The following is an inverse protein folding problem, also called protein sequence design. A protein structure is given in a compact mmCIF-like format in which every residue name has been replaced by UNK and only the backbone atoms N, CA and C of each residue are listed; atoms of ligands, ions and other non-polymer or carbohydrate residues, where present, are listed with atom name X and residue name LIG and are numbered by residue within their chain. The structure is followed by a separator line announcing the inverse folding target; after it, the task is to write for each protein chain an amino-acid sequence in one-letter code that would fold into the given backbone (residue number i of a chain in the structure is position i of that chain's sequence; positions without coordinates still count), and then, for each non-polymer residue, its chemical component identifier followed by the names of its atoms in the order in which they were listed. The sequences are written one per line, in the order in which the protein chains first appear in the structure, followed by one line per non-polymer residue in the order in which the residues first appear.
data_IF_212306695764
#
_entry.id   IF_212306695764
#
_cell.length_a   1.000
_cell.length_b   1.000
_cell.length_c   1.000
_cell.angle_alpha   90.00
_cell.angle_beta   90.00
_cell.angle_gamma   90.00
#
_symmetry.space_group_name_H-M   'P 1'
#
loop_
_entity.id
_entity.type
_entity.pdbx_description
1 polymer ?
#
# COMPACT_ATOMS: atom_id res chain seq x y z
N UNK A 1 38.08 15.71 21.67
CA UNK A 1 36.37 15.34 21.67
C UNK A 1 36.44 13.88 20.91
N UNK A 2 35.72 12.79 21.22
CA UNK A 2 35.88 11.56 20.38
C UNK A 2 34.73 11.43 19.83
N UNK A 3 35.06 10.88 18.37
CA UNK A 3 34.41 10.61 17.37
C UNK A 3 33.84 9.34 17.69
N UNK A 4 32.27 9.98 17.82
CA UNK A 4 31.44 8.46 17.61
C UNK A 4 30.94 8.09 16.31
N UNK A 5 32.22 6.85 15.99
CA UNK A 5 31.60 6.19 14.73
C UNK A 5 30.24 5.31 15.51
N UNK A 6 28.84 5.14 14.48
CA UNK A 6 28.10 3.91 15.03
C UNK A 6 28.72 2.84 15.20
N UNK A 7 28.49 2.07 15.90
CA UNK A 7 28.79 0.69 16.47
C UNK A 7 28.34 -0.02 15.24
N UNK A 8 28.79 -1.07 14.71
CA UNK A 8 28.63 -2.47 14.08
C UNK A 8 27.39 -2.87 14.25
N UNK A 9 26.93 -2.81 15.62
CA UNK A 9 25.63 -3.53 16.34
C UNK A 9 24.21 -2.98 15.87
N UNK A 10 24.56 -1.60 14.89
CA UNK A 10 23.15 -0.89 14.58
C UNK A 10 22.94 -1.26 12.85
N UNK A 11 24.06 -1.81 12.74
CA UNK A 11 23.63 -2.41 11.09
C UNK A 11 23.30 -3.98 11.42
N UNK A 12 23.18 -4.69 12.24
CA UNK A 12 22.86 -5.89 11.96
C UNK A 12 21.58 -6.40 12.56
N UNK A 13 20.95 -5.15 13.48
CA UNK A 13 19.93 -5.37 13.83
C UNK A 13 18.76 -5.22 12.64
N UNK A 14 19.25 -4.69 11.36
CA UNK A 14 18.52 -3.82 10.34
C UNK A 14 18.14 -5.07 9.39
N UNK A 15 19.03 -6.01 9.07
CA UNK A 15 18.84 -7.38 8.49
C UNK A 15 18.08 -8.28 9.29
N UNK A 16 17.92 -8.58 10.56
CA UNK A 16 17.01 -9.49 11.07
C UNK A 16 15.45 -8.97 11.21
N UNK A 17 15.00 -8.13 10.64
CA UNK A 17 13.94 -7.83 11.02
C UNK A 17 12.51 -8.35 9.79
N UNK A 18 12.93 -8.79 8.75
CA UNK A 18 12.66 -9.70 7.55
C UNK A 18 11.97 -11.03 7.96
N UNK A 19 12.57 -11.45 9.11
CA UNK A 19 12.39 -12.93 9.90
C UNK A 19 10.98 -12.43 10.40
N UNK A 20 11.63 -11.67 11.24
CA UNK A 20 10.21 -11.34 12.44
C UNK A 20 8.74 -10.92 11.90
N UNK A 21 8.79 -10.30 10.70
CA UNK A 21 7.52 -9.83 9.89
C UNK A 21 7.17 -11.56 9.69
N UNK A 22 7.78 -12.35 9.15
CA UNK A 22 7.53 -13.76 8.60
C UNK A 22 6.53 -14.68 9.79
N UNK A 23 7.80 -14.22 10.73
CA UNK A 23 7.34 -14.62 12.06
C UNK A 23 5.76 -14.42 12.92
N UNK A 24 5.44 -12.88 12.28
CA UNK A 24 4.59 -12.24 12.99
C UNK A 24 3.05 -12.85 12.12
N UNK A 25 3.17 -12.96 11.00
CA UNK A 25 2.54 -13.24 9.73
C UNK A 25 2.00 -14.95 10.15
N UNK A 26 3.29 -16.00 10.56
CA UNK A 26 2.69 -17.16 10.83
C UNK A 26 2.05 -17.45 11.99
N UNK A 27 2.22 -16.56 12.90
CA UNK A 27 1.66 -16.40 14.14
C UNK A 27 0.05 -16.21 13.76
N UNK A 28 0.25 -14.78 13.60
CA UNK A 28 -0.95 -14.85 13.11
C UNK A 28 -2.07 -15.39 12.27
N UNK A 29 -1.37 -16.29 11.50
CA UNK A 29 -1.71 -17.02 10.53
C UNK A 29 -2.75 -18.05 11.13
N UNK A 30 -1.95 -18.71 12.27
CA UNK A 30 -1.46 -19.73 13.10
C UNK A 30 -2.87 -20.24 14.02
N UNK A 31 -3.00 -18.14 14.40
CA UNK A 31 -4.30 -17.80 15.71
C UNK A 31 -5.58 -18.11 14.66
N UNK A 32 -5.09 -17.41 13.51
CA UNK A 32 -6.92 -17.30 12.76
C UNK A 32 -7.29 -18.89 12.66
N UNK A 33 -6.30 -19.68 12.11
CA UNK A 33 -6.67 -21.00 11.48
C UNK A 33 -6.99 -21.20 12.87
N UNK A 34 -6.70 -21.81 13.76
CA UNK A 34 -6.82 -22.37 15.62
C UNK A 34 -8.54 -21.83 15.74
N UNK A 35 -8.49 -20.41 15.68
CA UNK A 35 -10.07 -19.88 16.01
C UNK A 35 -10.92 -20.40 15.52
N UNK A 36 -10.78 -20.32 13.75
CA UNK A 36 -11.89 -20.91 13.02
C UNK A 36 -12.29 -22.04 13.60
N UNK A 37 -10.98 -23.51 13.37
CA UNK A 37 -11.28 -24.62 13.80
C UNK A 37 -12.03 -25.26 14.97
N UNK A 38 -11.56 -24.11 15.83
CA UNK A 38 -12.11 -23.93 17.17
C UNK A 38 -13.89 -23.92 17.33
N UNK A 39 -14.04 -22.54 16.95
CA UNK A 39 -15.38 -22.12 16.55
C UNK A 39 -16.27 -22.98 15.67
N UNK A 40 -15.65 -23.71 14.65
CA UNK A 40 -16.64 -24.37 13.51
C UNK A 40 -16.92 -25.91 14.48
N UNK A 41 -16.11 -26.19 15.64
CA UNK A 41 -16.21 -27.45 16.53
C UNK A 41 -17.07 -27.24 17.49
N UNK A 42 -17.22 -25.99 18.00
CA UNK A 42 -18.36 -25.51 19.05
C UNK A 42 -19.58 -25.34 18.44
N UNK A 43 -19.70 -24.77 17.29
CA UNK A 43 -20.96 -24.48 16.33
C UNK A 43 -21.98 -25.79 15.93
N UNK A 44 -20.99 -27.01 15.55
CA UNK A 44 -21.73 -28.23 15.47
C UNK A 44 -22.03 -28.77 16.65
N UNK A 45 -21.28 -28.77 17.95
CA UNK A 45 -21.49 -28.99 19.21
C UNK A 45 -22.79 -28.37 19.73
N UNK A 46 -22.82 -27.39 19.22
CA UNK A 46 -24.24 -26.40 19.79
C UNK A 46 -25.44 -26.82 18.84
N UNK A 47 -25.20 -26.72 17.93
CA UNK A 47 -26.18 -27.14 17.17
C UNK A 47 -26.93 -28.52 16.88
N UNK A 48 -25.92 -29.51 17.54
CA UNK A 48 -26.48 -31.07 17.97
C UNK A 48 -27.49 -30.73 19.39
N UNK A 49 -26.71 -29.84 20.31
CA UNK A 49 -27.52 -29.71 21.26
C UNK A 49 -29.00 -29.19 21.20
N UNK A 50 -28.93 -27.86 20.02
CA UNK A 50 -30.41 -27.34 19.82
C UNK A 50 -31.11 -28.27 19.45
N UNK A 51 -30.60 -28.77 18.25
CA UNK A 51 -31.48 -30.09 18.04
C UNK A 51 -31.97 -30.79 18.82
N UNK A 52 -31.48 -31.64 19.85
CA UNK A 52 -31.95 -32.62 20.76
C UNK A 52 -32.70 -31.58 21.73
N UNK A 53 -32.73 -30.47 22.21
CA UNK A 53 -33.44 -29.89 23.10
C UNK A 53 -34.82 -29.71 22.11
N UNK A 54 -34.76 -29.39 21.06
CA UNK A 54 -36.49 -28.96 20.31
C UNK A 54 -36.87 -30.51 20.63
N UNK A 55 -36.30 -31.71 20.09
CA UNK A 55 -36.75 -32.78 20.14
C UNK A 55 -37.39 -33.14 21.46
N UNK A 56 -36.61 -33.13 22.67
CA UNK A 56 -37.24 -32.75 23.91
C UNK A 56 -38.68 -32.15 23.88
N UNK A 57 -38.45 -30.69 23.79
CA UNK A 57 -39.47 -29.70 23.52
C UNK A 57 -41.04 -30.48 22.81
N UNK A 58 -40.44 -30.70 21.54
CA UNK A 58 -41.40 -31.54 20.71
C UNK A 58 -42.07 -32.73 21.58
N UNK A 59 -41.68 -33.57 21.90
CA UNK A 59 -41.84 -34.68 22.90
C UNK A 59 -42.94 -34.09 24.04
N UNK A 60 -42.14 -33.40 24.58
CA UNK A 60 -42.97 -32.75 25.95
C UNK A 60 -44.29 -32.19 25.53
N UNK A 61 -44.69 -31.83 23.88
CA UNK A 61 -45.63 -30.92 23.71
C UNK A 61 -46.68 -32.07 23.08
N UNK A 62 -46.13 -33.03 22.57
CA UNK A 62 -46.78 -34.79 22.37
C UNK A 62 -47.23 -35.11 23.66
N UNK A 63 -46.34 -34.85 24.48
CA UNK A 63 -47.31 -35.83 26.06
C UNK A 63 -48.51 -34.92 26.53
N UNK A 64 -47.99 -33.72 26.83
CA UNK A 64 -48.71 -32.53 27.31
C UNK A 64 -50.46 -32.94 26.48
N UNK A 65 -50.00 -32.25 25.41
CA UNK A 65 -51.36 -33.16 24.54
C UNK A 65 -52.12 -33.93 24.69
N UNK A 66 -51.74 -34.97 24.59
CA UNK A 66 -51.86 -36.40 25.15
C UNK A 66 -52.55 -37.35 26.10
N UNK A 67 -52.16 -36.66 26.87
CA UNK A 67 -52.10 -36.82 28.60
C UNK A 67 -52.75 -35.99 29.12
N UNK A 68 -53.84 -35.88 30.07
CA UNK A 68 -54.75 -35.21 30.90
C UNK A 68 -54.39 -35.44 32.42
N UNK A 69 -53.24 -35.92 32.44
CA UNK A 69 -52.60 -36.29 34.44
C UNK A 69 -52.04 -34.89 34.81
N UNK A 70 -52.04 -34.92 36.26
CA UNK A 70 -51.21 -33.91 36.80
C UNK A 70 -49.87 -33.88 37.14
N UNK A 71 -48.96 -34.63 36.21
CA UNK A 71 -47.85 -34.67 35.71
C UNK A 71 -47.60 -33.47 34.76
N UNK A 72 -48.71 -32.91 33.86
CA UNK A 72 -48.14 -31.91 32.97
C UNK A 72 -47.94 -30.52 33.16
N UNK A 73 -47.99 -30.31 34.43
CA UNK A 73 -47.40 -29.13 35.27
C UNK A 73 -46.05 -29.08 35.45
N UNK A 74 -45.21 -29.82 35.42
CA UNK A 74 -43.90 -30.13 35.72
C UNK A 74 -43.16 -30.43 34.38
N UNK A 75 -43.53 -30.71 33.31
CA UNK A 75 -43.33 -31.06 31.69
C UNK A 75 -43.55 -29.57 31.25
N UNK A 76 -44.88 -28.79 31.76
CA UNK A 76 -44.79 -27.39 31.07
C UNK A 76 -43.56 -26.95 31.87
N UNK A 77 -43.29 -26.75 32.85
CA UNK A 77 -42.61 -25.67 33.58
C UNK A 77 -41.17 -26.16 33.21
N UNK A 78 -40.53 -27.16 33.76
CA UNK A 78 -39.04 -27.43 33.35
C UNK A 78 -39.10 -27.60 31.82
N UNK A 79 -39.60 -28.47 30.78
CA UNK A 79 -39.18 -28.37 29.36
C UNK A 79 -39.63 -26.84 28.63
N UNK A 80 -41.51 -27.03 28.70
CA UNK A 80 -41.53 -26.00 27.62
C UNK A 80 -41.62 -24.59 28.17
N UNK A 81 -41.85 -24.69 29.35
CA UNK A 81 -41.17 -22.96 29.42
C UNK A 81 -40.04 -22.31 29.44
N UNK A 82 -38.64 -23.70 29.78
CA UNK A 82 -37.61 -23.49 29.98
C UNK A 82 -36.76 -23.37 28.49
N UNK A 83 -37.34 -23.86 27.79
CA UNK A 83 -36.82 -23.32 26.20
C UNK A 83 -36.88 -21.39 26.13
N UNK A 84 -35.37 -20.94 26.56
CA UNK A 84 -35.71 -19.59 26.45
C UNK A 84 -34.78 -18.87 25.50
N UNK A 85 -34.43 -19.97 24.42
CA UNK A 85 -33.01 -19.25 23.56
C UNK A 85 -33.54 -19.72 21.87
N UNK A 86 -34.11 -21.24 22.16
CA UNK A 86 -34.66 -21.18 20.49
C UNK A 86 -35.83 -21.22 19.80
N UNK A 87 -35.83 -20.02 19.05
CA UNK A 87 -36.82 -19.71 18.61
C UNK A 87 -37.72 -21.25 17.87
N UNK A 88 -38.92 -21.28 18.18
CA UNK A 88 -40.15 -22.22 17.60
C UNK A 88 -41.23 -22.05 17.03
N UNK A 89 -42.16 -22.91 16.12
CA UNK A 89 -43.39 -22.46 15.88
C UNK A 89 -43.74 -23.51 15.63
N UNK A 90 -44.86 -24.10 16.10
CA UNK A 90 -45.95 -24.76 16.51
C UNK A 90 -47.02 -24.51 14.81
N UNK A 91 -47.11 -25.74 14.13
CA UNK A 91 -48.48 -25.21 12.95
C UNK A 91 -49.15 -26.95 13.11
N UNK A 92 -50.26 -26.70 12.68
CA UNK A 92 -51.19 -27.42 12.22
C UNK A 92 -51.17 -28.55 10.93
N UNK A 93 -52.10 -29.44 10.47
CA UNK A 93 -51.87 -30.19 9.44
C UNK A 93 -52.11 -29.04 8.59
N UNK A 94 -53.26 -28.10 8.49
CA UNK A 94 -53.02 -26.99 7.23
C UNK A 94 -51.93 -26.04 7.18
N UNK A 95 -50.84 -26.32 8.04
CA UNK A 95 -49.74 -25.12 7.89
C UNK A 95 -50.16 -23.69 8.34
N UNK A 96 -50.96 -23.73 9.52
CA UNK A 96 -51.72 -22.43 10.06
C UNK A 96 -50.84 -22.31 11.61
N UNK A 97 -50.26 -21.51 11.77
CA UNK A 97 -49.46 -21.11 13.25
C UNK A 97 -50.67 -21.21 14.79
N UNK A 98 -50.27 -21.88 15.37
CA UNK A 98 -51.42 -22.49 16.49
C UNK A 98 -50.10 -21.58 17.53
N UNK A 99 -49.35 -21.69 17.76
CA UNK A 99 -48.35 -21.09 18.86
C UNK A 99 -46.44 -20.65 17.91
N UNK A 100 -46.40 -20.18 19.01
CA UNK A 100 -45.04 -19.48 18.60
C UNK A 100 -44.04 -19.18 20.19
N UNK A 101 -42.86 -19.58 20.21
CA UNK A 101 -41.99 -19.11 21.18
C UNK A 101 -40.49 -18.64 21.21
N UNK A 102 -40.03 -17.84 21.71
CA UNK A 102 -38.73 -16.93 21.55
C UNK A 102 -38.52 -16.34 20.25
N UNK A 103 -39.80 -16.08 19.70
CA UNK A 103 -39.69 -15.26 18.73
C UNK A 103 -39.86 -13.57 19.11
N UNK A 104 -38.85 -12.58 18.76
CA UNK A 104 -39.12 -11.43 19.28
C UNK A 104 -40.32 -10.48 18.36
N UNK A 105 -41.77 -10.32 19.10
CA UNK A 105 -42.65 -9.64 18.11
C UNK A 105 -42.99 -8.19 18.77
N UNK A 106 -42.64 -7.05 18.47
CA UNK A 106 -43.41 -5.71 19.39
C UNK A 106 -44.54 -6.16 19.62
N UNK A 107 -45.29 -6.11 21.15
CA UNK A 107 -46.43 -5.74 21.30
C UNK A 107 -47.20 -4.91 20.50
N UNK A 108 -47.16 -3.97 20.25
CA UNK A 108 -47.68 -3.07 19.50
C UNK A 108 -47.79 -2.82 18.35
N UNK A 109 -47.33 -3.60 17.51
CA UNK A 109 -47.81 -4.10 16.45
C UNK A 109 -49.44 -4.68 16.07
N UNK A 110 -50.41 -4.44 15.05
CA UNK A 110 -50.88 -4.57 14.94
C UNK A 110 -50.96 -5.72 14.04
N UNK A 111 -51.97 -6.67 14.23
CA UNK A 111 -52.76 -8.08 14.21
C UNK A 111 -51.81 -8.39 13.24
N UNK A 112 -52.60 -7.98 11.93
CA UNK A 112 -51.82 -9.07 10.35
C UNK A 112 -50.16 -8.51 10.39
N UNK A 113 -49.56 -7.63 10.62
CA UNK A 113 -48.37 -7.27 11.03
C UNK A 113 -47.69 -8.17 11.87
N UNK A 114 -48.08 -8.78 13.13
CA UNK A 114 -47.69 -9.58 13.59
C UNK A 114 -47.88 -11.07 13.11
N UNK A 115 -48.69 -11.53 12.00
CA UNK A 115 -48.83 -12.61 11.56
C UNK A 115 -48.06 -12.65 10.09
N UNK A 116 -48.01 -11.72 9.52
CA UNK A 116 -47.30 -11.42 8.45
C UNK A 116 -45.83 -11.85 9.11
N UNK A 117 -44.99 -11.37 9.99
CA UNK A 117 -43.99 -11.42 10.16
C UNK A 117 -43.71 -12.98 11.03
N UNK A 118 -44.80 -13.30 11.32
CA UNK A 118 -44.61 -15.09 11.80
C UNK A 118 -44.45 -15.92 10.65
N UNK A 119 -45.22 -15.72 9.62
CA UNK A 119 -45.47 -16.38 7.99
C UNK A 119 -43.69 -15.92 7.09
N UNK A 120 -43.28 -14.93 7.77
CA UNK A 120 -41.83 -14.92 7.14
C UNK A 120 -40.91 -15.63 8.08
N UNK A 121 -40.83 -15.57 9.35
CA UNK A 121 -40.16 -16.17 10.20
C UNK A 121 -40.05 -17.99 10.04
N UNK A 122 -41.67 -18.26 9.81
CA UNK A 122 -42.42 -19.82 9.34
C UNK A 122 -41.22 -20.28 7.92
N UNK A 123 -41.03 -19.31 7.26
CA UNK A 123 -40.60 -19.84 5.65
C UNK A 123 -39.57 -20.03 5.83
N UNK A 124 -38.73 -19.07 6.55
CA UNK A 124 -36.83 -18.81 6.95
C UNK A 124 -36.94 -20.12 8.01
N UNK A 125 -37.44 -21.17 9.16
CA UNK A 125 -37.47 -22.18 9.27
C UNK A 125 -37.92 -23.51 8.55
N UNK A 126 -38.69 -23.52 7.58
CA UNK A 126 -38.58 -24.45 6.57
C UNK A 126 -37.50 -24.91 5.82
N UNK A 127 -36.94 -23.57 5.26
CA UNK A 127 -35.68 -23.70 4.56
C UNK A 127 -34.37 -24.09 5.11
N UNK A 128 -34.44 -23.83 6.53
CA UNK A 128 -33.22 -24.10 7.50
C UNK A 128 -33.19 -25.45 8.14
N UNK A 129 -34.08 -25.91 9.05
CA UNK A 129 -34.37 -27.64 9.21
C UNK A 129 -35.70 -28.05 8.93
N UNK A 130 -35.60 -29.41 8.77
CA UNK A 130 -37.01 -30.26 9.09
C UNK A 130 -37.93 -29.84 10.05
N UNK A 131 -38.64 -29.99 9.85
CA UNK A 131 -39.69 -30.31 11.09
C UNK A 131 -40.02 -31.13 11.99
N UNK A 132 -40.44 -31.28 13.09
CA UNK A 132 -40.45 -32.46 13.53
C UNK A 132 -42.04 -32.64 14.05
N UNK A 133 -41.97 -33.87 13.39
CA UNK A 133 -43.32 -34.31 13.55
C UNK A 133 -44.17 -34.23 15.11
N UNK A 134 -45.01 -33.77 15.35
CA UNK A 134 -46.10 -34.62 17.08
C UNK A 134 -47.26 -35.12 16.48
N UNK A 135 -47.48 -36.30 17.07
CA UNK A 135 -48.48 -37.01 16.79
C UNK A 135 -49.38 -36.96 17.90
N UNK A 136 -50.83 -36.88 17.40
CA UNK A 136 -51.79 -36.33 18.80
C UNK A 136 -53.11 -37.83 18.02
N UNK A 137 -53.10 -38.40 18.98
CA UNK A 137 -53.79 -39.20 19.64
C UNK A 137 -55.49 -38.63 20.09
N UNK A 138 -56.48 -39.28 18.55
CA UNK A 138 -57.82 -39.09 18.72
C UNK A 138 -58.58 -39.56 19.94
N UNK A 139 -59.03 -38.84 20.81
CA UNK A 139 -59.89 -39.75 21.88
C UNK A 139 -61.09 -40.36 21.83
N UNK A 140 -61.34 -40.19 20.66
CA UNK A 140 -63.06 -40.96 20.35
C UNK A 140 -62.85 -41.88 19.16
N UNK A 141 -61.66 -42.41 18.00
CA UNK A 141 -61.97 -43.25 17.06
C UNK A 141 -60.49 -43.84 16.98
N UNK A 142 -60.18 -45.34 17.28
CA UNK A 142 -58.78 -45.79 16.97
C UNK A 142 -58.49 -45.77 15.85
N UNK A 143 -57.58 -44.97 15.15
CA UNK A 143 -57.29 -44.65 13.73
C UNK A 143 -57.23 -43.37 13.24
N UNK A 144 -57.25 -42.17 14.05
CA UNK A 144 -57.53 -41.22 13.28
C UNK A 144 -55.89 -40.42 13.93
N UNK A 145 -55.09 -39.87 13.41
CA UNK A 145 -53.40 -39.14 14.12
C UNK A 145 -54.13 -38.08 13.53
N UNK A 146 -54.09 -36.53 14.31
CA UNK A 146 -53.65 -35.23 14.29
C UNK A 146 -52.00 -35.51 14.07
N UNK A 147 -51.40 -34.94 13.12
CA UNK A 147 -49.70 -34.31 12.70
C UNK A 147 -49.64 -32.95 12.88
N UNK A 148 -49.24 -32.36 14.20
CA UNK A 148 -48.66 -30.71 14.18
C UNK A 148 -47.22 -30.98 14.03
N UNK A 149 -46.49 -29.74 13.53
CA UNK A 149 -45.17 -29.72 13.15
C UNK A 149 -44.60 -28.45 13.63
N UNK A 150 -43.58 -29.17 14.43
CA UNK A 150 -42.52 -28.01 15.29
C UNK A 150 -41.62 -27.73 14.67
N UNK A 151 -41.76 -26.46 13.78
CA UNK A 151 -40.49 -25.95 12.82
C UNK A 151 -39.41 -25.01 14.09
N UNK A 152 -38.31 -24.85 13.73
CA UNK A 152 -37.05 -24.04 14.70
C UNK A 152 -36.33 -23.36 13.98
N UNK A 153 -34.95 -22.37 14.39
CA UNK A 153 -34.64 -21.86 13.76
C UNK A 153 -32.97 -21.93 14.76
N UNK A 154 -32.17 -21.39 14.56
CA UNK A 154 -30.92 -21.51 15.18
C UNK A 154 -31.15 -20.16 16.33
N UNK A 155 -30.55 -20.31 17.44
CA UNK A 155 -30.67 -19.46 18.35
C UNK A 155 -29.76 -18.21 18.12
N UNK A 156 -30.01 -17.42 18.96
CA UNK A 156 -29.26 -15.50 18.46
C UNK A 156 -27.40 -15.85 18.69
N UNK A 157 -27.26 -17.02 19.83
CA UNK A 157 -26.28 -17.24 20.32
C UNK A 157 -25.73 -18.16 19.19
N UNK A 158 -26.04 -18.55 18.41
CA UNK A 158 -25.82 -19.68 17.40
C UNK A 158 -25.53 -18.52 16.09
N UNK A 159 -26.46 -18.16 15.64
CA UNK A 159 -26.65 -17.25 14.78
C UNK A 159 -25.33 -16.58 14.92
N UNK A 160 -24.85 -15.48 15.84
CA UNK A 160 -23.65 -15.24 16.24
C UNK A 160 -22.03 -15.79 16.16
N UNK A 161 -22.24 -17.05 16.47
CA UNK A 161 -21.28 -17.93 16.39
C UNK A 161 -20.76 -18.26 15.37
N UNK A 162 -21.75 -18.53 13.96
CA UNK A 162 -21.31 -19.16 12.69
C UNK A 162 -20.81 -17.75 12.34
N UNK A 163 -21.45 -16.60 12.05
CA UNK A 163 -20.56 -15.06 12.01
C UNK A 163 -19.35 -14.96 12.53
N UNK A 164 -19.24 -14.58 13.50
CA UNK A 164 -17.66 -14.65 14.45
C UNK A 164 -16.59 -14.95 13.30
N UNK A 165 -16.12 -15.90 12.61
CA UNK A 165 -14.78 -16.48 12.11
C UNK A 165 -14.77 -15.30 11.15
N UNK A 166 -15.96 -14.55 10.82
CA UNK A 166 -15.62 -13.97 9.36
C UNK A 166 -15.45 -12.73 9.64
N UNK A 167 -15.90 -12.30 10.68
CA UNK A 167 -15.84 -10.90 11.28
C UNK A 167 -13.87 -10.87 11.67
N UNK A 168 -13.83 -11.36 12.59
CA UNK A 168 -12.17 -11.97 13.18
C UNK A 168 -11.45 -12.15 11.83
N UNK A 169 -11.86 -12.62 10.74
CA UNK A 169 -10.64 -12.49 9.61
C UNK A 169 -11.12 -11.68 9.00
N UNK A 170 -12.12 -10.92 8.80
CA UNK A 170 -11.87 -9.32 8.28
C UNK A 170 -10.94 -8.33 8.77
N UNK A 171 -11.45 -8.23 10.54
CA UNK A 171 -10.26 -7.24 11.29
C UNK A 171 -8.94 -7.81 11.10
N UNK A 172 -8.87 -9.32 11.64
CA UNK A 172 -6.92 -9.37 11.03
C UNK A 172 -6.48 -8.79 9.63
N UNK A 173 -7.37 -9.04 8.64
CA UNK A 173 -7.07 -8.97 7.45
C UNK A 173 -6.75 -6.98 7.01
N UNK A 174 -7.98 -6.66 7.46
CA UNK A 174 -7.48 -4.74 7.82
C UNK A 174 -6.50 -4.51 8.76
N UNK A 175 -5.96 -5.17 9.83
CA UNK A 175 -4.77 -4.95 10.66
C UNK A 175 -3.60 -5.51 9.79
N UNK A 176 -3.36 -6.23 8.97
CA UNK A 176 -2.50 -6.48 8.38
C UNK A 176 -2.27 -5.65 7.45
N UNK A 177 -3.43 -5.04 6.58
CA UNK A 177 -2.81 -4.23 5.72
C UNK A 177 -2.55 -3.45 5.77
N UNK A 178 -2.93 -2.15 7.33
CA UNK A 178 -2.80 -1.45 7.78
C UNK A 178 -1.17 -1.20 8.60
N UNK A 179 -0.49 -2.25 8.83
CA UNK A 179 0.71 -2.90 9.35
C UNK A 179 1.97 -3.04 8.76
N UNK A 180 0.77 -3.28 7.26
CA UNK A 180 1.86 -3.44 5.89
C UNK A 180 2.24 -1.97 5.17
N UNK A 181 1.08 -1.20 5.16
CA UNK A 181 1.57 0.26 4.56
C UNK A 181 2.12 0.90 5.75
N UNK A 182 1.56 0.74 6.76
CA UNK A 182 2.38 1.64 8.14
C UNK A 182 4.50 1.44 8.02
N UNK A 183 4.46 0.11 7.63
CA UNK A 183 5.70 -0.49 7.38
C UNK A 183 6.89 -0.32 6.34
N UNK A 184 5.77 0.08 5.25
CA UNK A 184 6.51 0.40 4.22
C UNK A 184 6.38 1.83 4.28
N UNK A 185 5.71 3.09 4.54
CA UNK A 185 5.82 4.62 4.72
C UNK A 185 7.14 4.70 5.79
N UNK A 186 7.24 3.71 6.68
CA UNK A 186 8.72 3.99 7.65
C UNK A 186 9.59 3.61 7.23
N UNK A 187 9.98 2.72 6.22
CA UNK A 187 10.94 1.90 5.63
C UNK A 187 11.70 3.09 4.46
N UNK A 188 10.46 4.02 3.62
CA UNK A 188 10.58 4.88 2.45
C UNK A 188 11.33 6.39 3.84
N UNK A 189 10.50 6.31 4.91
CA UNK A 189 11.14 7.71 5.60
C UNK A 189 12.20 7.90 6.15
N UNK A 190 12.94 6.64 6.90
CA UNK A 190 14.19 6.09 6.67
C UNK A 190 15.28 6.60 5.83
N UNK A 191 14.82 5.61 4.96
CA UNK A 191 15.66 5.72 3.58
C UNK A 191 16.00 7.37 3.56
N UNK A 192 15.28 8.18 3.18
CA UNK A 192 14.93 9.66 2.82
C UNK A 192 15.51 10.19 4.05
N UNK A 193 15.58 10.23 5.21
CA UNK A 193 16.08 10.64 6.37
C UNK A 193 17.64 10.48 6.20
N UNK A 194 18.39 9.03 6.25
CA UNK A 194 19.36 9.24 6.13
C UNK A 194 20.30 9.49 4.91
N UNK A 195 19.64 9.57 3.77
CA UNK A 195 20.02 10.51 2.57
C UNK A 195 20.38 11.95 2.39
N UNK A 196 19.16 12.17 3.32
CA UNK A 196 19.25 14.35 3.68
C UNK A 196 20.33 14.14 4.82
N UNK A 197 20.87 13.37 5.80
CA UNK A 197 22.21 13.44 6.72
C UNK A 197 22.97 13.29 5.62
N UNK A 198 23.22 12.42 5.18
CA UNK A 198 24.45 12.70 4.49
C UNK A 198 24.91 13.25 3.05
N UNK A 199 23.80 14.27 2.82
CA UNK A 199 23.85 15.18 1.77
C UNK A 199 24.08 16.53 2.78
N UNK A 200 23.36 16.44 3.88
CA UNK A 200 23.75 17.70 4.61
C UNK A 200 25.05 17.95 5.25
N UNK A 201 25.46 16.76 5.55
CA UNK A 201 26.59 16.71 6.24
C UNK A 201 27.81 16.75 4.97
N UNK A 202 28.18 16.08 4.16
CA UNK A 202 29.08 15.65 2.96
C UNK A 202 28.76 17.36 2.41
N UNK A 203 27.57 18.26 2.21
CA UNK A 203 27.66 19.43 1.31
C UNK A 203 28.53 20.45 3.02
N UNK A 204 28.73 20.01 4.36
CA UNK A 204 28.76 21.23 5.53
C UNK A 204 30.20 20.59 5.16
N UNK A 205 30.93 19.48 5.41
CA UNK A 205 32.36 19.17 5.57
C UNK A 205 33.03 19.56 4.32
N UNK A 206 32.28 19.67 2.70
CA UNK A 206 33.05 20.20 1.78
C UNK A 206 32.94 21.56 1.72
N UNK A 207 31.95 22.33 2.28
CA UNK A 207 31.90 23.88 2.21
C UNK A 207 32.50 24.55 3.14
N UNK A 208 33.08 23.63 4.02
CA UNK A 208 34.27 24.44 5.11
C UNK A 208 36.04 25.25 4.35
N UNK A 209 36.48 23.22 3.22
CA UNK A 209 37.70 23.96 2.81
C UNK A 209 37.51 24.79 1.71
N UNK A 210 35.84 24.34 1.05
CA UNK A 210 35.95 24.87 0.23
C UNK A 210 36.24 26.36 -0.25
N UNK A 211 35.36 27.41 0.98
CA UNK A 211 35.33 28.80 1.52
C UNK A 211 36.81 29.16 1.70
N UNK A 212 37.62 28.47 2.20
CA UNK A 212 39.12 28.60 2.31
C UNK A 212 39.73 28.66 0.81
N UNK A 213 39.77 27.60 -0.01
CA UNK A 213 39.92 27.59 -1.25
C UNK A 213 39.89 28.79 -2.08
N UNK A 214 38.35 29.10 -1.33
CA UNK A 214 37.88 30.69 -2.74
C UNK A 214 38.78 31.74 -2.00
N UNK A 215 38.78 32.12 -0.33
CA UNK A 215 39.59 32.87 0.04
C UNK A 215 41.00 32.69 -0.78
N UNK A 216 41.82 31.78 -0.71
CA UNK A 216 43.60 31.87 -1.19
C UNK A 216 43.18 32.30 -2.78
N UNK A 217 41.90 32.20 -3.46
CA UNK A 217 41.92 32.32 -4.54
C UNK A 217 42.29 33.66 -5.37
N UNK A 218 41.29 34.26 -4.32
CA UNK A 218 41.25 35.50 -4.70
C UNK A 218 42.39 36.51 -4.08
N UNK A 219 43.30 35.84 -2.96
CA UNK A 219 44.51 36.55 -2.42
C UNK A 219 45.56 36.58 -3.61
N UNK A 220 45.40 35.47 -4.34
CA UNK A 220 46.09 34.86 -5.80
C UNK A 220 45.85 36.00 -7.11
N UNK A 221 44.87 36.29 -7.36
CA UNK A 221 43.96 36.86 -7.96
C UNK A 221 44.99 38.53 -7.71
N UNK A 222 44.61 39.08 -6.36
CA UNK A 222 45.13 40.26 -6.07
C UNK A 222 46.65 40.86 -6.05
N UNK A 223 47.54 39.63 -6.36
CA UNK A 223 48.63 39.44 -6.40
C UNK A 223 49.38 40.01 -7.43
N UNK A 224 50.35 40.66 -7.84
CA UNK A 224 50.86 41.63 -9.26
C UNK A 224 51.19 40.61 -9.82
N UNK A 225 52.12 39.25 -9.68
CA UNK A 225 53.05 38.56 -10.26
C UNK A 225 52.32 37.85 -10.51
N UNK A 226 50.89 37.36 -10.42
CA UNK A 226 50.56 36.26 -10.20
C UNK A 226 49.46 36.07 -11.00
N UNK A 227 48.56 37.31 -11.17
CA UNK A 227 47.31 38.42 -11.91
C UNK A 227 47.13 37.44 -13.44
N UNK A 228 48.16 37.42 -14.20
CA UNK A 228 48.51 37.43 -15.15
C UNK A 228 48.68 36.00 -15.84
N UNK A 229 48.77 35.28 -14.24
CA UNK A 229 49.23 33.47 -15.03
C UNK A 229 48.34 32.84 -14.96
N UNK A 230 47.26 32.22 -16.48
CA UNK A 230 46.51 31.24 -16.76
C UNK A 230 45.94 30.67 -15.54
N UNK A 231 47.15 30.13 -14.76
CA UNK A 231 46.83 29.06 -13.33
C UNK A 231 45.41 29.48 -12.32
N UNK A 232 45.58 30.77 -12.01
CA UNK A 232 44.69 31.34 -11.02
C UNK A 232 43.19 31.16 -11.68
N UNK A 233 42.95 31.58 -13.30
CA UNK A 233 41.92 31.59 -13.73
C UNK A 233 41.24 30.03 -13.55
N UNK A 234 42.16 29.27 -14.16
CA UNK A 234 41.90 27.48 -13.61
C UNK A 234 41.85 27.13 -12.73
N UNK A 235 42.33 27.80 -11.39
CA UNK A 235 41.97 27.33 -10.07
C UNK A 235 40.71 27.91 -9.59
N UNK A 236 40.40 28.68 -9.93
CA UNK A 236 38.75 29.65 -9.96
C UNK A 236 37.90 29.33 -10.26
N UNK A 237 38.05 28.91 -11.20
CA UNK A 237 37.23 27.86 -12.16
C UNK A 237 36.64 26.62 -11.48
N UNK A 238 37.82 25.51 -10.69
CA UNK A 238 38.15 24.40 -10.41
C UNK A 238 37.16 25.17 -8.82
N UNK A 239 37.58 25.41 -8.32
CA UNK A 239 37.09 26.12 -6.85
C UNK A 239 34.79 26.13 -7.02
N UNK A 240 35.40 27.13 -8.56
CA UNK A 240 33.76 27.27 -8.76
C UNK A 240 32.78 25.94 -9.06
N UNK A 241 33.56 25.03 -9.58
CA UNK A 241 32.99 24.01 -9.76
C UNK A 241 32.79 22.84 -8.72
N UNK A 242 33.51 23.01 -7.61
CA UNK A 242 32.90 22.18 -6.10
C UNK A 242 32.37 23.45 -5.49
N UNK A 243 32.14 24.14 -5.22
CA UNK A 243 30.86 24.88 -4.72
C UNK A 243 29.70 24.72 -4.92
N UNK A 244 29.80 24.58 -6.72
CA UNK A 244 28.13 24.33 -7.01
C UNK A 244 27.86 22.99 -6.67
N UNK A 245 28.58 22.04 -6.75
CA UNK A 245 28.35 20.57 -6.23
C UNK A 245 27.77 20.84 -4.36
N UNK A 246 28.86 21.11 -4.23
CA UNK A 246 28.31 21.44 -2.37
C UNK A 246 26.70 22.41 -2.62
N UNK A 247 26.67 23.68 -3.08
CA UNK A 247 25.26 23.78 -2.94
C UNK A 247 24.32 22.84 -3.60
N UNK A 248 24.18 22.31 -4.51
CA UNK A 248 23.57 20.88 -4.98
C UNK A 248 23.43 20.29 -4.00
N UNK A 249 24.34 19.79 -2.98
CA UNK A 249 24.24 18.81 -2.14
C UNK A 249 23.47 19.17 -0.93
N UNK A 250 23.28 20.51 -0.59
CA UNK A 250 22.98 20.77 0.17
C UNK A 250 21.34 21.47 0.40
N UNK A 251 20.94 21.57 -1.08
CA UNK A 251 19.41 21.36 -1.71
C UNK A 251 19.46 20.40 -1.95
N UNK A 252 19.82 19.18 -1.83
CA UNK A 252 18.86 17.53 -1.39
C UNK A 252 18.38 17.18 -0.09
N UNK A 253 19.45 18.51 1.24
CA UNK A 253 18.70 18.56 2.74
C UNK A 253 17.85 19.40 3.18
N UNK A 254 17.21 20.30 1.93
CA UNK A 254 16.28 21.45 2.17
C UNK A 254 15.23 20.97 1.32
N UNK A 255 14.00 21.60 1.71
CA UNK A 255 12.59 21.34 0.84
C UNK A 255 12.94 22.51 -0.76
N UNK A 256 13.34 22.52 -1.37
CA UNK A 256 13.85 23.24 -2.70
C UNK A 256 11.98 23.92 -2.96
N UNK A 257 12.26 25.45 -3.17
CA UNK A 257 11.12 26.36 -3.60
C UNK A 257 11.00 25.95 -4.57
N UNK A 258 10.13 25.70 -5.38
CA UNK A 258 9.68 25.46 -6.96
C UNK A 258 9.78 26.75 -7.55
N UNK A 259 9.71 27.16 -8.83
CA UNK A 259 9.26 28.29 -9.13
C UNK A 259 8.91 27.98 -11.06
N UNK A 260 8.12 28.79 -11.35
CA UNK A 260 7.87 28.87 -12.75
C UNK A 260 9.04 29.29 -13.71
N UNK A 261 9.29 28.53 -14.60
CA UNK A 261 10.67 28.50 -15.17
C UNK A 261 10.40 27.86 -16.53
N UNK A 262 11.25 28.64 -17.63
CA UNK A 262 11.20 28.31 -18.83
C UNK A 262 12.30 27.08 -19.55
N UNK A 263 11.72 25.77 -19.42
CA UNK A 263 12.18 24.48 -19.49
C UNK A 263 13.21 24.24 -20.64
N UNK A 264 12.77 24.85 -21.86
CA UNK A 264 13.93 25.07 -23.06
C UNK A 264 15.02 25.79 -22.83
N UNK A 265 14.85 26.88 -22.37
CA UNK A 265 15.66 27.72 -21.99
C UNK A 265 17.17 26.70 -20.56
N UNK A 266 16.15 26.14 -19.45
CA UNK A 266 17.08 25.44 -18.86
C UNK A 266 17.93 24.71 -19.45
N UNK A 267 16.74 23.52 -20.36
CA UNK A 267 18.14 22.34 -20.94
C UNK A 267 19.26 23.22 -21.90
N UNK A 268 18.70 24.44 -22.75
CA UNK A 268 19.90 24.81 -23.42
C UNK A 268 21.08 25.08 -22.37
N UNK A 269 20.63 25.75 -21.32
CA UNK A 269 21.77 26.52 -20.53
C UNK A 269 22.55 24.83 -20.48
N UNK A 270 22.19 23.67 -20.05
CA UNK A 270 23.12 22.77 -19.35
C UNK A 270 23.87 22.21 -21.26
N UNK A 271 22.79 22.28 -22.44
CA UNK A 271 23.82 21.81 -23.33
C UNK A 271 24.62 22.51 -23.96
N UNK A 272 24.36 23.95 -23.55
CA UNK A 272 25.46 24.79 -24.13
C UNK A 272 26.99 24.74 -23.09
N UNK A 273 26.32 24.39 -21.48
CA UNK A 273 28.11 24.11 -20.88
C UNK A 273 28.23 22.83 -20.75
N UNK A 274 27.64 21.51 -21.57
CA UNK A 274 27.87 20.25 -21.56
C UNK A 274 28.57 19.98 -23.19
N UNK A 275 28.02 20.58 -24.39
CA UNK A 275 28.64 20.34 -25.40
C UNK A 275 30.32 20.48 -25.91
N UNK A 276 30.72 21.96 -25.67
CA UNK A 276 32.10 22.47 -25.69
C UNK A 276 33.07 21.40 -25.02
N UNK A 277 32.29 20.19 -23.66
CA UNK A 277 33.28 19.65 -22.64
C UNK A 277 33.29 18.30 -23.46
N UNK A 278 32.29 17.47 -24.11
CA UNK A 278 32.33 16.71 -24.61
C UNK A 278 33.22 16.33 -25.79
N UNK A 279 33.40 15.16 -26.16
CA UNK A 279 34.33 14.17 -27.11
C UNK A 279 33.80 15.31 -28.85
N UNK A 280 33.85 15.78 -29.97
CA UNK A 280 33.63 16.33 -30.67
C UNK A 280 32.55 15.47 -31.73
N UNK A 281 33.10 13.96 -31.55
CA UNK A 281 32.08 12.57 -31.82
C UNK A 281 30.75 12.42 -31.31
N UNK A 282 30.37 13.30 -29.96
CA UNK A 282 29.19 13.38 -29.38
C UNK A 282 28.32 14.73 -29.69
N UNK A 283 27.12 14.83 -29.86
CA UNK A 283 26.54 15.80 -30.60
C UNK A 283 25.21 15.60 -29.69
N UNK A 284 24.72 16.71 -29.33
CA UNK A 284 23.27 17.04 -28.38
C UNK A 284 22.30 17.69 -29.35
N UNK A 285 21.65 17.46 -29.70
CA UNK A 285 20.63 17.80 -30.10
C UNK A 285 18.61 18.59 -29.41
N UNK A 286 18.62 19.46 -29.67
CA UNK A 286 17.35 19.91 -28.58
C UNK A 286 16.40 20.27 -29.44
N UNK A 287 15.12 19.37 -29.28
CA UNK A 287 13.98 19.62 -30.14
C UNK A 287 12.46 20.25 -29.46
N UNK A 288 11.92 20.87 -29.95
CA UNK A 288 10.71 21.49 -29.05
C UNK A 288 9.48 22.15 -30.46
N UNK A 289 8.34 22.28 -30.39
CA UNK A 289 7.47 22.72 -30.91
C UNK A 289 7.02 24.32 -30.55
N UNK A 290 7.90 24.38 -28.63
CA UNK A 290 7.41 26.29 -28.43
C UNK A 290 8.66 26.15 -27.59
N UNK A 291 9.59 27.01 -27.43
CA UNK A 291 10.12 27.50 -27.31
C UNK A 291 9.99 28.15 -25.35
N UNK A 292 8.75 28.72 -25.42
CA UNK A 292 7.71 29.16 -24.33
C UNK A 292 7.16 28.18 -23.08
N UNK A 293 7.33 26.50 -23.08
CA UNK A 293 7.17 25.88 -22.21
C UNK A 293 7.57 25.88 -20.56
N UNK A 294 6.72 25.92 -19.98
CA UNK A 294 6.81 26.49 -18.93
C UNK A 294 6.38 25.25 -17.55
N UNK A 295 7.51 24.68 -16.45
CA UNK A 295 6.82 24.24 -15.55
C UNK A 295 7.66 25.03 -14.32
N UNK A 296 7.23 23.69 -13.05
CA UNK A 296 6.94 24.49 -11.50
C UNK A 296 8.37 23.36 -11.14
N UNK A 297 9.83 24.16 -11.08
CA UNK A 297 11.04 23.29 -10.93
C UNK A 297 11.77 24.32 -10.04
N UNK A 298 12.79 23.45 -9.66
CA UNK A 298 13.76 24.41 -8.97
C UNK A 298 15.34 24.26 -9.77
N UNK A 299 15.17 25.53 -10.82
CA UNK A 299 15.84 25.20 -11.68
C UNK A 299 17.63 24.61 -11.67
N UNK A 300 18.24 24.34 -10.12
CA UNK A 300 19.74 24.36 -10.07
C UNK A 300 19.34 22.64 -10.04
N UNK A 301 18.23 22.26 -9.36
CA UNK A 301 18.31 20.60 -8.94
C UNK A 301 17.74 20.16 -10.68
N UNK A 302 16.95 20.88 -11.55
CA UNK A 302 16.62 20.44 -12.46
C UNK A 302 17.77 20.31 -13.45
N UNK A 303 18.51 21.71 -13.73
CA UNK A 303 19.47 21.34 -14.44
C UNK A 303 20.72 20.17 -14.41
N UNK A 304 20.79 19.74 -12.65
CA UNK A 304 21.66 18.85 -12.79
C UNK A 304 20.61 17.30 -12.97
N UNK A 305 20.00 17.43 -13.13
CA UNK A 305 19.06 16.23 -13.47
C UNK A 305 19.41 15.61 -15.31
N UNK A 306 19.24 16.57 -15.64
CA UNK A 306 19.55 16.69 -17.49
C UNK A 306 21.36 16.40 -17.75
N UNK A 307 22.13 17.37 -16.76
CA UNK A 307 23.38 16.96 -17.32
C UNK A 307 23.82 15.23 -16.59
N UNK A 308 22.73 14.93 -15.52
CA UNK A 308 23.38 13.64 -15.35
C UNK A 308 22.91 12.96 -16.33
N UNK A 309 21.51 12.90 -16.98
CA UNK A 309 21.21 11.84 -17.91
C UNK A 309 21.68 12.10 -18.94
N UNK A 310 22.57 13.54 -19.22
CA UNK A 310 23.15 13.36 -20.72
C UNK A 310 24.68 12.57 -20.48
N UNK A 311 25.30 12.76 -19.21
CA UNK A 311 26.66 12.36 -18.66
C UNK A 311 26.61 10.64 -18.84
N UNK A 312 24.93 10.21 -18.74
CA UNK A 312 24.89 8.84 -18.68
C UNK A 312 25.04 8.24 -19.97
N UNK A 313 24.22 8.94 -20.46
CA UNK A 313 24.29 9.18 -22.06
C UNK A 313 24.88 8.42 -23.09
N UNK A 314 26.33 9.86 -22.40
CA UNK A 314 27.63 9.68 -23.32
C UNK A 314 28.26 8.79 -22.72
N UNK A 315 28.48 8.48 -21.80
CA UNK A 315 29.23 6.80 -21.05
C UNK A 315 28.19 5.77 -21.77
N UNK A 316 27.14 5.44 -22.04
CA UNK A 316 26.75 4.38 -22.77
C UNK A 316 26.96 4.57 -24.15
N UNK A 317 27.49 5.05 -24.68
CA UNK A 317 27.79 5.59 -26.15
C UNK A 317 29.35 5.69 -26.54
N UNK A 318 29.91 5.46 -25.70
CA UNK A 318 31.42 5.40 -25.29
C UNK A 318 32.22 6.59 -25.94
N UNK A 319 31.72 8.19 -25.38
CA UNK A 319 31.95 9.14 -26.19
C UNK A 319 31.73 9.64 -27.86
N UNK A 320 30.47 8.62 -28.57
CA UNK A 320 30.13 8.72 -29.80
C UNK A 320 29.18 8.54 -30.34
N UNK A 321 28.39 9.39 -30.55
CA UNK A 321 26.88 9.26 -30.87
C UNK A 321 26.15 10.54 -30.80
N UNK A 322 25.11 10.42 -30.88
CA UNK A 322 23.65 11.20 -30.73
C UNK A 322 22.68 11.37 -29.44
N UNK A 323 22.71 12.66 -28.80
CA UNK A 323 21.87 12.91 -27.88
C UNK A 323 20.75 13.51 -28.55
N UNK A 324 19.35 13.09 -28.35
CA UNK A 324 18.19 14.04 -28.95
C UNK A 324 17.29 14.48 -27.53
N UNK A 325 17.43 15.52 -27.10
CA UNK A 325 16.53 16.09 -26.07
C UNK A 325 14.99 16.58 -26.90
N UNK A 326 13.78 15.82 -26.61
CA UNK A 326 12.81 16.55 -27.16
C UNK A 326 12.11 17.10 -25.96
N UNK A 327 11.29 18.06 -25.80
CA UNK A 327 10.44 19.09 -24.73
C UNK A 327 9.10 19.12 -25.47
N UNK A 328 8.02 18.53 -24.84
CA UNK A 328 7.05 18.44 -25.39
C UNK A 328 5.81 18.84 -24.48
N UNK A 329 4.75 19.52 -25.02
CA UNK A 329 3.55 19.59 -23.61
C UNK A 329 2.39 18.05 -23.98
N UNK A 330 2.37 17.39 -22.79
CA UNK A 330 1.67 16.38 -22.67
C UNK A 330 0.15 16.75 -22.93
N UNK A 331 -0.87 15.85 -22.50
CA UNK A 331 -1.98 15.81 -21.53
C UNK A 331 -2.21 16.19 -20.53
N UNK A 332 -3.25 16.58 -20.35
CA UNK A 332 -3.23 16.96 -18.57
C UNK A 332 -2.65 18.46 -18.11
N UNK A 333 -2.33 19.21 -18.73
CA UNK A 333 -1.41 20.43 -18.19
C UNK A 333 0.13 19.39 -18.17
N UNK A 334 0.48 18.83 -18.48
CA UNK A 334 1.59 18.06 -18.26
C UNK A 334 3.15 18.44 -18.93
N UNK A 335 4.48 18.68 -18.81
CA UNK A 335 5.66 18.97 -19.60
C UNK A 335 6.29 17.40 -19.58
N UNK A 336 6.53 16.75 -20.77
CA UNK A 336 7.26 15.93 -21.23
C UNK A 336 8.73 16.11 -21.57
N UNK A 337 9.49 15.52 -20.71
CA UNK A 337 10.57 15.57 -22.22
C UNK A 337 11.80 14.33 -21.59
N UNK A 338 11.99 14.26 -23.26
CA UNK A 338 12.26 13.09 -23.74
C UNK A 338 14.01 13.01 -24.02
N UNK A 339 14.78 12.39 -23.00
CA UNK A 339 16.41 12.13 -23.54
C UNK A 339 16.41 10.58 -24.28
N UNK A 340 17.02 11.03 -25.36
CA UNK A 340 16.84 9.80 -26.15
C UNK A 340 18.99 9.50 -26.26
N UNK A 341 19.81 8.36 -26.66
CA UNK A 341 21.21 8.01 -26.68
C UNK A 341 20.87 7.37 -27.70
N UNK A 342 22.06 6.85 -28.63
CA UNK A 342 22.05 6.10 -29.27
C UNK A 342 23.06 5.06 -28.83
N UNK A 343 23.13 4.69 -27.74
CA UNK A 343 24.43 3.93 -26.91
C UNK A 343 23.58 2.68 -27.05
N UNK A 344 23.71 1.70 -25.98
CA UNK A 344 24.21 -0.01 -25.87
C UNK A 344 22.89 -0.33 -24.94
N UNK A 345 22.09 0.18 -24.75
CA UNK A 345 20.89 0.44 -24.36
C UNK A 345 20.72 -0.12 -22.77
N UNK A 346 19.57 -0.76 -22.17
CA UNK A 346 19.24 -1.17 -20.69
C UNK A 346 18.67 -2.51 -20.94
N UNK A 347 19.55 -3.70 -20.81
CA UNK A 347 18.54 -5.11 -21.07
C UNK A 347 17.23 -4.66 -19.73
N UNK A 348 16.46 -5.73 -20.28
CA UNK A 348 14.92 -5.44 -19.92
C UNK A 348 14.95 -5.82 -18.56
N UNK A 349 15.43 -6.76 -18.19
CA UNK A 349 15.81 -7.35 -16.88
C UNK A 349 16.22 -6.92 -15.71
N UNK A 350 16.94 -5.48 -15.96
CA UNK A 350 18.23 -4.62 -15.14
C UNK A 350 16.30 -2.94 -14.83
N UNK A 351 16.27 -2.50 -15.72
CA UNK A 351 15.62 -1.50 -16.16
C UNK A 351 14.57 -1.00 -14.84
N UNK A 352 14.02 -1.69 -14.12
CA UNK A 352 13.42 -1.24 -12.89
C UNK A 352 14.72 -0.94 -11.57
N UNK A 353 16.04 -1.66 -12.00
CA UNK A 353 16.52 -1.61 -11.36
C UNK A 353 17.66 -0.35 -10.84
N UNK A 354 17.50 0.05 -12.55
CA UNK A 354 18.86 1.18 -12.67
C UNK A 354 18.65 2.34 -12.08
N UNK A 355 17.23 2.68 -11.33
CA UNK A 355 16.92 3.86 -10.06
C UNK A 355 17.54 3.39 -8.93
N UNK A 356 17.56 2.26 -8.65
CA UNK A 356 17.74 1.91 -7.24
C UNK A 356 19.41 2.45 -7.33
N UNK A 357 19.52 3.36 -5.21
CA UNK A 357 20.75 3.71 -4.83
C UNK A 357 21.80 2.52 -4.98
N UNK A 358 23.10 3.08 -5.42
CA UNK A 358 23.94 2.05 -5.61
C UNK A 358 24.24 1.36 -6.96
N UNK A 359 23.25 1.01 -7.79
CA UNK A 359 22.60 0.35 -8.80
C UNK A 359 23.88 0.87 -10.02
N UNK A 360 25.01 -0.27 -10.50
CA UNK A 360 25.60 0.54 -11.37
C UNK A 360 26.07 -0.64 -12.51
N UNK A 361 26.62 -0.34 -13.81
CA UNK A 361 27.40 -1.36 -14.42
C UNK A 361 28.96 -0.80 -14.84
N UNK A 362 29.12 0.50 -14.40
CA UNK A 362 30.19 1.37 -14.51
C UNK A 362 31.57 0.65 -13.75
N UNK A 363 32.71 0.36 -14.45
CA UNK A 363 34.19 0.03 -13.32
C UNK A 363 34.34 1.16 -12.53
N UNK A 364 33.78 2.41 -12.55
CA UNK A 364 33.65 3.37 -11.63
C UNK A 364 32.57 4.60 -11.50
N UNK A 365 32.62 4.90 -10.28
CA UNK A 365 31.00 5.32 -10.69
C UNK A 365 29.92 4.64 -9.10
N UNK A 366 29.40 6.19 -8.15
CA UNK A 366 28.76 5.12 -6.77
C UNK A 366 27.30 4.42 -7.11
N UNK A 367 27.04 4.77 -8.43
CA UNK A 367 25.42 4.09 -8.81
C UNK A 367 24.22 5.30 -8.51
N UNK A 368 24.90 6.30 -7.84
CA UNK A 368 23.89 7.03 -7.77
C UNK A 368 23.56 8.15 -8.00
N UNK A 369 23.85 8.32 -9.39
CA UNK A 369 23.10 9.24 -10.42
C UNK A 369 21.88 9.31 -10.74
N UNK A 370 21.29 8.41 -11.33
CA UNK A 370 19.92 8.17 -11.79
C UNK A 370 19.26 7.85 -10.35
N UNK A 371 19.73 7.76 -9.30
CA UNK A 371 18.54 7.27 -8.30
C UNK A 371 18.21 8.88 -7.40
N UNK A 372 19.50 9.47 -7.88
CA UNK A 372 19.39 11.01 -7.22
C UNK A 372 18.57 11.75 -8.30
N UNK A 373 18.70 11.59 -9.60
CA UNK A 373 17.65 12.37 -10.68
C UNK A 373 16.57 11.64 -10.37
N UNK A 374 15.86 10.67 -9.79
CA UNK A 374 14.59 10.12 -9.71
C UNK A 374 14.44 10.49 -8.21
N UNK A 375 14.82 10.72 -7.33
CA UNK A 375 14.37 11.70 -6.12
C UNK A 375 14.25 12.98 -6.39
N UNK A 376 14.99 14.12 -7.30
CA UNK A 376 14.81 14.87 -7.72
C UNK A 376 12.98 15.22 -8.14
N UNK A 377 13.45 14.38 -9.08
CA UNK A 377 11.95 14.95 -9.97
C UNK A 377 11.08 14.13 -9.29
N UNK A 378 11.04 12.89 -8.84
CA UNK A 378 9.84 11.94 -8.06
C UNK A 378 9.26 13.09 -6.70
N UNK A 379 10.62 13.52 -5.64
CA UNK A 379 10.24 13.58 -4.64
C UNK A 379 9.81 15.56 -3.97
N UNK A 380 10.74 15.76 -5.21
CA UNK A 380 10.80 17.39 -5.08
C UNK A 380 10.16 18.10 -6.03
N UNK A 381 9.95 17.53 -7.36
CA UNK A 381 8.81 18.26 -8.40
C UNK A 381 7.73 17.43 -8.54
N UNK A 382 7.73 17.05 -7.38
CA UNK A 382 6.27 15.81 -7.95
C UNK A 382 5.96 15.20 -8.94
N UNK A 383 6.98 15.44 -9.94
CA UNK A 383 6.58 14.56 -11.38
C UNK A 383 7.02 12.76 -11.49
N UNK A 384 7.48 12.71 -12.63
CA UNK A 384 7.99 10.82 -12.87
C UNK A 384 9.26 11.28 -13.66
N UNK A 385 9.86 10.32 -12.85
CA UNK A 385 11.53 9.96 -14.43
C UNK A 385 10.77 8.12 -14.68
N UNK A 386 11.40 7.50 -15.67
CA UNK A 386 11.12 6.35 -16.05
C UNK A 386 12.06 6.53 -17.44
N UNK A 387 12.51 4.94 -17.81
CA UNK A 387 12.76 4.47 -19.18
C UNK A 387 11.76 4.15 -19.91
N UNK A 388 11.46 5.33 -20.86
CA UNK A 388 10.41 5.10 -21.77
C UNK A 388 10.41 3.77 -22.95
N UNK A 389 11.94 3.65 -23.51
CA UNK A 389 12.16 2.72 -24.29
C UNK A 389 14.11 3.14 -24.13
N UNK A 390 14.13 1.08 -23.88
CA UNK A 390 15.43 0.78 -24.30
C UNK A 390 15.74 -0.48 -24.75
N UNK A 391 16.51 -0.71 -25.82
CA UNK A 391 16.67 -1.86 -26.83
C UNK A 391 18.45 -1.87 -26.81
N UNK A 392 18.77 -3.40 -26.63
CA UNK A 392 20.17 -3.67 -26.92
C UNK A 392 20.68 -3.01 -28.06
N UNK A 393 21.87 -2.32 -28.05
CA UNK A 393 22.26 -1.57 -28.90
C UNK A 393 21.41 -0.50 -29.94
N UNK A 394 20.68 -0.07 -28.99
CA UNK A 394 19.44 1.01 -30.22
C UNK A 394 19.49 2.05 -29.43
N UNK A 395 20.06 1.95 -28.36
CA UNK A 395 19.66 2.91 -27.32
C UNK A 395 19.02 2.96 -26.24
N UNK A 396 18.87 4.08 -25.42
CA UNK A 396 17.68 4.47 -24.41
C UNK A 396 17.11 5.62 -24.24
N UNK A 397 15.93 5.63 -23.96
CA UNK A 397 14.95 6.92 -24.17
C UNK A 397 14.33 7.26 -22.71
N UNK A 398 15.47 7.42 -21.87
CA UNK A 398 14.50 8.74 -20.43
C UNK A 398 13.38 9.69 -20.95
N UNK A 399 12.09 9.37 -19.92
CA UNK A 399 10.84 9.96 -19.83
C UNK A 399 10.93 10.88 -18.89
N UNK A 400 10.99 12.80 -18.44
CA UNK A 400 10.51 12.89 -17.50
C UNK A 400 9.33 13.58 -17.35
N UNK A 401 8.34 13.70 -16.84
CA UNK A 401 7.03 13.84 -16.58
C UNK A 401 6.99 15.21 -15.57
N UNK A 402 6.37 16.41 -15.93
CA UNK A 402 6.19 17.61 -14.82
C UNK A 402 5.14 17.98 -14.87
N UNK A 403 4.87 18.61 -13.88
CA UNK A 403 3.43 19.62 -14.26
C UNK A 403 4.00 21.35 -14.64
N UNK A 404 2.86 21.17 -16.06
CA UNK A 404 2.94 22.46 -16.28
C UNK A 404 2.49 23.63 -15.50
N UNK A 405 2.98 24.82 -15.61
CA UNK A 405 2.58 26.19 -14.81
C UNK A 405 1.75 26.43 -15.29
#
# INVERSE_FOLDING_TARGET
MPSHSPSPASMEFYRDNTNLKWIILAVSLFISVGTILFTNILVDQLKEREKNQVKLFAKALEYTINDNGNEILFITEEIIFKNNSIPTILVDEKGRIISHHNIDINPKWSKEKKEAVLQDVLAEMKETYPAIDIILKDSGNEGTFAVQKVYYKNSFLLAELIVFPYVETSILAIFGFISYLAFNYSKTAEQNRVWVGLAKETAHQIGTPLSSLMAWVEVLRDDPDLRNRGFVEELDKDVRKLRMVTERFSSIGSTPTLKEENIFQLVNNVVGYLQPRLSSKVKIEVYTLSETIQAQVHAPLFEWVIENLCKNAVDAMENTGTIAIKILRGSDSKVLIDISDTGKGIPKKIIQSVFKPGFTTKKRGWGLGLALAKRIIELYHQGKIFVKSSDENQGTTFRIELKSA
#
